data_IF_262902767630
#
_entry.id   IF_262902767630
#
_cell.length_a   1.000
_cell.length_b   1.000
_cell.length_c   1.000
_cell.angle_alpha   90.00
_cell.angle_beta   90.00
_cell.angle_gamma   90.00
#
_symmetry.space_group_name_H-M   'P 1'
#
loop_
_entity.id
_entity.type
_entity.pdbx_description
1 polymer ?
#
# COMPACT_ATOMS: atom_id res chain seq x y z
N UNK A 1 49.66 -18.96 28.60
CA UNK A 1 48.63 -18.39 28.47
C UNK A 1 47.40 -19.56 29.53
N UNK A 2 46.20 -18.84 30.23
CA UNK A 2 45.63 -19.67 31.01
C UNK A 2 44.79 -20.14 30.34
N UNK A 3 44.40 -21.60 30.26
CA UNK A 3 43.66 -22.63 29.21
C UNK A 3 41.96 -22.22 29.11
N UNK A 4 41.99 -22.25 30.59
CA UNK A 4 40.61 -21.75 31.12
C UNK A 4 39.96 -19.96 30.37
N UNK A 5 41.24 -19.00 30.77
CA UNK A 5 40.61 -17.74 29.91
C UNK A 5 40.44 -17.99 28.62
N UNK A 6 41.15 -19.00 27.61
CA UNK A 6 41.23 -18.98 26.34
C UNK A 6 39.52 -19.45 25.94
N UNK A 7 39.16 -20.68 26.97
CA UNK A 7 37.78 -21.24 26.20
C UNK A 7 36.40 -20.43 26.71
N UNK A 8 36.63 -19.35 28.01
CA UNK A 8 35.83 -18.13 28.55
C UNK A 8 35.82 -17.16 27.05
N UNK A 9 36.63 -17.15 26.60
CA UNK A 9 37.12 -15.92 25.56
C UNK A 9 36.06 -16.58 24.11
N UNK A 10 36.40 -17.77 23.97
CA UNK A 10 36.25 -18.33 22.57
C UNK A 10 34.30 -18.36 22.52
N UNK A 11 34.25 -18.99 24.12
CA UNK A 11 32.63 -18.93 24.28
C UNK A 11 32.02 -17.55 23.63
N UNK A 12 32.10 -16.85 24.24
CA UNK A 12 31.99 -15.07 24.15
C UNK A 12 31.76 -14.81 22.87
N UNK A 13 32.65 -15.01 22.02
CA UNK A 13 32.92 -14.67 20.50
C UNK A 13 31.84 -15.57 19.74
N UNK A 14 31.60 -16.88 19.97
CA UNK A 14 30.69 -17.74 19.86
C UNK A 14 29.39 -17.28 19.67
N UNK A 15 28.90 -16.90 21.20
CA UNK A 15 27.75 -16.20 21.42
C UNK A 15 27.14 -14.72 21.51
N UNK A 16 28.23 -13.74 20.92
CA UNK A 16 28.45 -12.74 20.01
C UNK A 16 27.76 -13.27 18.94
N UNK A 17 28.47 -13.88 17.92
CA UNK A 17 28.36 -14.07 16.35
C UNK A 17 26.69 -14.80 15.98
N UNK A 18 26.35 -15.31 17.19
CA UNK A 18 25.13 -16.00 16.73
C UNK A 18 23.73 -14.91 17.30
N UNK A 19 24.22 -13.82 17.78
CA UNK A 19 22.94 -12.65 17.71
C UNK A 19 22.63 -11.95 16.66
N UNK A 20 23.83 -11.86 15.79
CA UNK A 20 24.23 -10.73 14.69
C UNK A 20 23.01 -11.18 13.15
N UNK A 21 22.76 -13.24 13.43
CA UNK A 21 22.21 -13.68 12.51
C UNK A 21 20.88 -13.31 12.49
N UNK A 22 20.19 -12.78 13.04
CA UNK A 22 18.20 -12.66 12.83
C UNK A 22 18.46 -11.64 11.42
N UNK A 23 18.34 -11.81 10.21
CA UNK A 23 17.95 -11.21 9.19
C UNK A 23 16.54 -10.65 9.84
N UNK A 24 15.80 -9.70 9.85
CA UNK A 24 14.23 -9.77 10.02
C UNK A 24 13.91 -9.34 8.60
N UNK A 25 13.25 -10.89 8.18
CA UNK A 25 12.84 -10.63 7.23
C UNK A 25 11.59 -9.63 7.10
N UNK A 26 11.11 -9.01 6.14
CA UNK A 26 9.89 -7.99 6.36
C UNK A 26 8.73 -9.21 5.73
N UNK A 27 8.00 -9.67 6.89
CA UNK A 27 6.81 -10.65 6.06
C UNK A 27 5.35 -9.71 5.40
N UNK A 28 4.58 -10.75 5.74
CA UNK A 28 3.27 -10.31 5.01
C UNK A 28 2.54 -9.43 5.62
N UNK A 29 2.42 -9.41 6.72
CA UNK A 29 2.26 -8.42 7.77
C UNK A 29 2.61 -6.96 7.79
N UNK A 30 3.47 -7.39 7.76
CA UNK A 30 4.62 -6.10 7.35
C UNK A 30 4.27 -5.08 6.72
N UNK A 31 4.10 -5.86 5.29
CA UNK A 31 3.86 -5.09 3.56
C UNK A 31 2.75 -4.75 4.19
N UNK A 32 1.63 -5.54 4.47
CA UNK A 32 0.12 -4.92 4.62
C UNK A 32 -0.20 -3.65 5.36
N UNK A 33 0.49 -3.70 6.59
CA UNK A 33 0.61 -2.39 7.36
C UNK A 33 1.29 -1.74 6.78
N UNK A 34 2.94 -1.63 6.18
CA UNK A 34 3.57 -0.36 5.71
C UNK A 34 2.40 -0.05 4.13
N UNK A 35 1.83 -0.89 3.83
CA UNK A 35 1.15 -0.22 2.62
C UNK A 35 -0.40 0.40 2.69
N UNK A 36 -0.65 0.07 3.86
CA UNK A 36 -2.59 0.75 4.24
C UNK A 36 -1.49 2.42 4.76
N UNK A 37 -0.84 2.31 5.76
CA UNK A 37 -0.33 3.18 6.37
C UNK A 37 0.24 4.66 5.43
N UNK A 38 1.05 3.78 4.96
CA UNK A 38 1.65 4.53 3.14
C UNK A 38 0.70 5.61 2.63
N UNK A 39 -0.70 4.29 1.85
CA UNK A 39 -1.98 4.88 1.25
C UNK A 39 -2.55 5.78 2.14
N UNK A 40 -2.95 5.73 3.68
CA UNK A 40 -3.77 6.62 4.39
C UNK A 40 -2.79 8.24 4.46
N UNK A 41 -1.46 7.76 4.70
CA UNK A 41 -1.29 9.06 5.32
C UNK A 41 -0.81 10.11 3.81
N UNK A 42 -0.67 9.16 2.63
CA UNK A 42 -0.23 10.02 1.47
C UNK A 42 -1.38 10.54 0.35
N UNK A 43 -2.73 9.77 0.79
CA UNK A 43 -3.89 10.02 0.19
C UNK A 43 -3.94 12.10 0.48
N UNK A 44 -3.74 12.86 -1.29
CA UNK A 44 -4.37 14.58 -1.15
C UNK A 44 -6.05 14.68 -0.93
N UNK A 45 -6.58 14.43 0.03
CA UNK A 45 -7.70 15.44 0.17
C UNK A 45 -8.30 16.88 -0.45
N UNK A 46 -6.77 17.59 -0.56
CA UNK A 46 -6.72 19.39 -0.69
C UNK A 46 -7.62 19.95 -1.94
N UNK A 47 -7.86 18.55 -2.86
CA UNK A 47 -8.78 19.10 -4.25
C UNK A 47 -10.35 18.93 -3.90
N UNK A 48 -10.69 18.39 -2.61
CA UNK A 48 -12.09 17.80 -2.86
C UNK A 48 -12.63 18.45 -1.21
N UNK A 49 -13.32 19.96 -1.04
CA UNK A 49 -13.53 20.55 -0.20
C UNK A 49 -14.90 19.68 0.55
N UNK A 50 -15.30 18.61 -0.61
CA UNK A 50 -16.75 18.51 -0.15
C UNK A 50 -16.62 16.60 1.19
N UNK A 51 -15.56 16.15 0.60
CA UNK A 51 -14.97 14.91 1.48
C UNK A 51 -15.15 15.05 2.87
N UNK A 52 -15.50 14.30 3.31
CA UNK A 52 -16.03 13.96 4.87
C UNK A 52 -14.96 12.96 5.45
N UNK A 53 -14.99 11.61 4.72
CA UNK A 53 -13.58 10.63 5.39
C UNK A 53 -13.36 9.90 4.19
N UNK A 54 -12.24 9.72 3.77
CA UNK A 54 -11.38 8.47 2.88
C UNK A 54 -10.94 7.24 3.49
N UNK A 55 -11.01 6.38 3.03
CA UNK A 55 -10.77 4.96 3.52
C UNK A 55 -10.00 3.88 2.42
N UNK A 56 -8.54 4.50 2.37
CA UNK A 56 -7.80 3.72 1.55
C UNK A 56 -6.51 2.55 2.20
N UNK A 57 -7.15 1.53 1.16
CA UNK A 57 -6.24 0.36 2.22
C UNK A 57 -6.32 -0.62 1.20
N UNK A 58 -5.21 -1.93 1.63
CA UNK A 58 -5.12 -3.05 0.77
C UNK A 58 -5.43 -4.13 2.03
N UNK A 59 -6.02 -5.28 1.11
CA UNK A 59 -6.81 -6.20 2.12
C UNK A 59 -5.93 -7.23 2.36
N UNK A 60 -5.65 -8.04 3.18
CA UNK A 60 -4.92 -9.56 3.24
C UNK A 60 -5.16 -10.64 1.57
N UNK A 61 -6.37 -10.44 1.20
CA UNK A 61 -6.58 -10.90 0.06
C UNK A 61 -6.33 -10.44 -1.15
N UNK A 62 -5.39 -9.29 -0.98
CA UNK A 62 -4.90 -8.38 -2.37
C UNK A 62 -5.61 -7.66 -3.12
N UNK A 63 -6.73 -7.33 -2.14
CA UNK A 63 -7.76 -6.24 -2.70
C UNK A 63 -7.20 -4.85 -2.36
N UNK A 64 -7.26 -3.75 -3.55
CA UNK A 64 -7.04 -2.39 -2.99
C UNK A 64 -8.59 -1.94 -3.16
N UNK A 65 -8.77 -1.39 -1.78
CA UNK A 65 -10.17 -0.69 -1.70
C UNK A 65 -9.87 0.69 -1.52
N UNK A 66 -10.57 1.72 -2.49
CA UNK A 66 -11.31 2.97 -1.98
C UNK A 66 -12.46 3.36 -1.54
N UNK A 67 -12.83 3.96 -0.54
CA UNK A 67 -14.09 4.49 -0.03
C UNK A 67 -14.05 6.06 0.27
N UNK A 68 -14.52 6.89 -0.65
CA UNK A 68 -15.17 8.21 -0.38
C UNK A 68 -16.19 8.22 0.26
N UNK A 69 -16.49 9.27 1.13
CA UNK A 69 -17.46 9.51 1.73
C UNK A 69 -17.73 10.81 2.27
N UNK A 70 -18.81 11.57 1.41
CA UNK A 70 -19.25 12.84 1.25
C UNK A 70 -19.98 13.37 2.28
N UNK A 71 -20.03 14.95 2.56
CA UNK A 71 -20.69 15.69 3.42
C UNK A 71 -22.27 15.30 3.83
N UNK A 72 -22.92 15.28 2.43
CA UNK A 72 -24.20 14.83 2.44
C UNK A 72 -24.78 13.08 2.19
N UNK A 73 -23.63 12.32 2.30
CA UNK A 73 -24.07 10.99 2.39
C UNK A 73 -23.45 9.79 1.46
N UNK A 74 -23.29 11.06 0.29
CA UNK A 74 -22.83 10.76 -1.00
C UNK A 74 -21.98 10.11 -0.76
N UNK A 75 -21.44 8.48 -1.41
CA UNK A 75 -20.12 7.40 -0.94
C UNK A 75 -19.78 7.09 -2.69
N UNK A 76 -18.36 6.86 -3.18
CA UNK A 76 -17.75 7.08 -4.13
C UNK A 76 -17.06 5.64 -3.34
N UNK A 77 -17.05 4.37 -4.32
CA UNK A 77 -16.29 3.07 -3.72
C UNK A 77 -15.65 2.57 -5.15
N UNK A 78 -14.20 2.05 -5.19
CA UNK A 78 -13.08 1.77 -5.77
C UNK A 78 -13.02 0.48 -5.11
N UNK A 79 -12.76 -0.47 -6.29
CA UNK A 79 -11.97 -1.67 -5.55
C UNK A 79 -11.72 -3.03 -6.72
N UNK A 80 -10.16 -3.24 -6.76
CA UNK A 80 -9.77 -4.03 -7.63
C UNK A 80 -8.89 -5.25 -6.94
N UNK A 81 -8.90 -6.09 -7.49
CA UNK A 81 -7.59 -7.21 -7.00
C UNK A 81 -6.06 -7.12 -7.44
N UNK A 82 -5.17 -6.82 -7.10
CA UNK A 82 -3.74 -6.67 -7.13
C UNK A 82 -3.68 -7.62 -8.36
N UNK A 83 -3.54 -9.05 -8.23
CA UNK A 83 -3.66 -9.83 -9.32
C UNK A 83 -4.49 -9.34 -10.99
N UNK A 84 -5.11 -8.28 -11.12
CA UNK A 84 -5.17 -7.75 -11.64
C UNK A 84 -4.72 -6.65 -12.62
N UNK A 85 -3.78 -6.34 -11.67
CA UNK A 85 -2.92 -4.93 -11.66
C UNK A 85 -1.91 -5.13 -13.01
N UNK A 86 -2.55 -4.20 -13.80
CA UNK A 86 -1.67 -4.77 -15.35
C UNK A 86 -0.43 -3.57 -15.11
N UNK A 87 -0.56 -2.35 -14.71
CA UNK A 87 0.88 -1.18 -14.23
C UNK A 87 0.79 -0.49 -12.90
N UNK A 88 1.20 0.11 -12.75
CA UNK A 88 1.43 1.36 -11.84
C UNK A 88 2.31 2.13 -11.15
N UNK A 89 1.94 3.73 -11.95
CA UNK A 89 2.50 4.61 -12.60
C UNK A 89 2.51 5.55 -11.25
N UNK A 90 3.62 7.04 -11.19
CA UNK A 90 3.57 7.92 -10.38
C UNK A 90 3.78 9.17 -11.27
N UNK A 91 2.99 9.82 -11.48
CA UNK A 91 2.91 11.07 -12.26
C UNK A 91 2.87 12.43 -11.30
N UNK A 92 3.86 13.12 -10.82
CA UNK A 92 4.33 14.29 -9.96
C UNK A 92 5.25 14.54 -9.52
N UNK A 93 5.29 15.25 -8.41
CA UNK A 93 7.02 15.28 -8.15
C UNK A 93 6.62 15.01 -6.08
N UNK A 94 7.79 14.94 -5.37
CA UNK A 94 7.61 14.58 -4.15
C UNK A 94 6.71 15.14 -3.29
N UNK A 95 6.31 16.21 -3.27
CA UNK A 95 5.31 16.78 -2.88
C UNK A 95 3.60 17.15 -3.02
N UNK A 96 3.57 16.13 -4.84
CA UNK A 96 2.16 16.35 -4.99
C UNK A 96 2.09 15.59 -6.34
N UNK A 97 1.32 14.57 -6.47
CA UNK A 97 1.18 13.90 -7.68
C UNK A 97 0.20 12.88 -7.52
N UNK A 98 -0.16 11.94 -8.55
CA UNK A 98 -1.03 10.71 -8.97
C UNK A 98 -0.70 9.45 -9.14
N UNK A 99 -1.27 8.68 -8.29
CA UNK A 99 -0.38 6.96 -8.30
C UNK A 99 -1.83 6.69 -8.99
N UNK A 100 -1.75 6.06 -10.29
CA UNK A 100 -2.27 5.68 -11.27
C UNK A 100 -2.17 4.43 -11.45
N UNK A 101 -3.47 3.58 -11.50
CA UNK A 101 -3.53 1.94 -11.19
C UNK A 101 -3.87 1.18 -12.39
N UNK A 102 -3.21 0.44 -13.28
CA UNK A 102 -3.97 0.06 -14.68
C UNK A 102 -4.42 -1.61 -14.33
N UNK A 103 -5.18 -1.65 -15.25
CA UNK A 103 -5.84 -3.39 -15.27
C UNK A 103 -6.02 -3.43 -16.44
N UNK A 104 -5.58 -4.69 -16.51
CA UNK A 104 -5.73 -5.53 -17.66
C UNK A 104 -6.62 -5.43 -18.58
N UNK A 105 -7.99 -5.56 -18.02
CA UNK A 105 -9.41 -5.83 -18.15
C UNK A 105 -9.93 -4.39 -17.58
N UNK A 106 -11.48 -4.29 -18.01
CA UNK A 106 -12.52 -3.59 -16.82
C UNK A 106 -12.64 -4.31 -15.74
N UNK A 107 -11.66 -4.19 -14.55
CA UNK A 107 -11.15 -4.91 -13.53
C UNK A 107 -11.65 -4.32 -12.01
N UNK A 108 -11.58 -2.50 -12.08
CA UNK A 108 -11.69 -1.84 -11.42
C UNK A 108 -13.15 -1.38 -11.13
N UNK A 109 -13.80 -1.97 -10.70
CA UNK A 109 -15.62 -2.28 -9.95
C UNK A 109 -15.39 -0.61 -9.41
N UNK A 110 -16.13 0.68 -10.02
CA UNK A 110 -16.96 1.92 -9.95
C UNK A 110 -18.35 1.99 -9.08
N UNK A 111 -18.41 2.45 -7.72
CA UNK A 111 -19.88 2.14 -7.25
C UNK A 111 -19.80 3.58 -6.87
N UNK A 112 -20.81 4.34 -6.92
CA UNK A 112 -21.68 5.31 -6.25
C UNK A 112 -23.05 4.91 -4.94
N UNK A 113 -22.80 5.24 -4.54
CA UNK A 113 -23.96 5.47 -3.55
C UNK A 113 -24.66 6.43 -3.29
N UNK A 114 -25.83 7.03 -2.96
CA UNK A 114 -26.60 8.52 -3.03
C UNK A 114 -26.39 9.25 -3.54
N UNK A 115 -25.79 9.36 -4.66
CA UNK A 115 -25.56 10.21 -6.04
C UNK A 115 -27.10 11.05 -6.04
N UNK A 116 -26.98 12.42 -6.43
CA UNK A 116 -27.93 13.08 -7.36
C UNK A 116 -28.63 12.61 -8.81
N UNK A 117 -27.35 12.35 -9.16
CA UNK A 117 -27.59 11.73 -11.12
C UNK A 117 -28.42 10.68 -10.45
N UNK A 118 -28.34 9.75 -9.72
CA UNK A 118 -28.54 8.32 -9.50
C UNK A 118 -27.01 7.26 -9.57
N UNK A 119 -27.11 6.40 -8.86
CA UNK A 119 -26.27 5.49 -8.59
C UNK A 119 -25.64 5.06 -9.66
N UNK A 120 -24.21 5.13 -9.75
CA UNK A 120 -23.29 4.25 -10.82
C UNK A 120 -22.62 2.64 -10.15
N UNK A 121 -22.90 1.77 -11.18
CA UNK A 121 -22.21 0.71 -10.73
C UNK A 121 -21.58 0.19 -12.29
N UNK A 122 -20.50 0.72 -12.06
CA UNK A 122 -19.37 -0.14 -13.28
C UNK A 122 -18.25 -0.50 -13.69
N UNK A 123 -17.64 -1.00 -14.21
CA UNK A 123 -15.96 -0.90 -14.20
C UNK A 123 -15.08 0.11 -15.47
N UNK A 124 -13.96 -0.07 -14.85
CA UNK A 124 -13.36 0.73 -15.79
C UNK A 124 -11.56 0.32 -15.67
N UNK A 125 -10.55 0.34 -16.28
CA UNK A 125 -9.23 0.06 -16.63
C UNK A 125 -8.08 0.94 -15.84
N UNK A 126 -8.79 2.03 -15.14
CA UNK A 126 -7.87 3.12 -14.66
C UNK A 126 -8.45 3.64 -13.31
N UNK A 127 -7.80 3.99 -12.51
CA UNK A 127 -7.91 4.60 -11.08
C UNK A 127 -6.62 5.30 -10.74
N UNK A 128 -7.37 6.59 -11.02
CA UNK A 128 -6.39 7.81 -10.52
C UNK A 128 -6.44 8.39 -9.13
N UNK A 129 -5.31 8.27 -8.01
CA UNK A 129 -5.67 8.84 -7.33
C UNK A 129 -4.43 9.78 -6.37
N UNK A 130 -5.30 10.75 -6.04
CA UNK A 130 -3.96 12.04 -5.70
C UNK A 130 -3.71 11.50 -4.46
N UNK A 131 -2.23 12.27 -4.82
CA UNK A 131 -1.35 11.86 -3.58
C UNK A 131 -0.34 13.15 -3.18
N UNK A 132 -0.03 12.84 -1.67
CA UNK A 132 1.17 13.97 -1.17
C UNK A 132 2.33 13.29 -0.37
N UNK A 133 3.35 14.21 -0.66
CA UNK A 133 4.52 13.19 0.27
C UNK A 133 4.84 11.76 -0.37
N UNK A 134 5.56 12.04 -1.54
CA UNK A 134 5.46 10.58 -2.20
C UNK A 134 7.23 11.09 -2.42
N UNK A 135 8.00 10.66 -1.30
CA UNK A 135 9.51 10.58 -1.60
C UNK A 135 9.64 9.26 -2.23
N UNK A 136 11.13 9.60 -3.82
CA UNK A 136 11.15 8.13 -3.85
C UNK A 136 11.19 6.78 -3.08
N UNK A 137 12.15 6.78 -2.08
CA UNK A 137 12.44 6.00 -1.21
C UNK A 137 10.91 4.98 -0.55
N UNK A 138 9.58 6.04 -0.70
CA UNK A 138 8.66 5.67 -0.33
C UNK A 138 7.87 5.04 -1.27
N UNK A 139 7.79 5.67 -2.87
CA UNK A 139 7.20 4.79 -3.55
C UNK A 139 7.86 3.77 -3.92
N UNK A 140 9.31 3.43 -4.15
CA UNK A 140 10.04 2.39 -4.24
C UNK A 140 9.39 1.26 -3.54
N UNK A 141 9.36 1.79 -1.94
CA UNK A 141 8.61 0.87 -0.75
C UNK A 141 7.54 0.34 -1.16
N UNK A 142 5.99 1.55 -2.02
CA UNK A 142 5.01 0.88 -2.02
C UNK A 142 5.03 0.17 -3.49
N UNK A 143 6.07 0.58 -4.43
CA UNK A 143 5.60 -0.87 -5.43
C UNK A 143 6.47 -1.86 -4.76
N UNK A 144 7.19 -2.42 -4.61
CA UNK A 144 7.88 -3.29 -3.60
C UNK A 144 6.50 -4.50 -3.15
N UNK A 145 6.21 -3.57 -2.05
CA UNK A 145 4.85 -4.24 -1.46
C UNK A 145 3.87 -4.70 -2.42
N UNK A 146 3.01 -3.70 -3.45
CA UNK A 146 2.05 -3.51 -4.37
C UNK A 146 2.56 -4.96 -5.27
N UNK A 147 3.59 -5.47 -5.87
CA UNK A 147 4.09 -6.27 -6.69
C UNK A 147 4.50 -7.50 -5.09
N UNK A 148 4.55 -7.76 -4.41
CA UNK A 148 4.17 -8.90 -3.93
C UNK A 148 3.04 -9.24 -3.14
N UNK A 149 1.91 -8.67 -2.92
CA UNK A 149 0.66 -8.89 -3.59
C UNK A 149 -0.19 -9.09 -4.43
N UNK A 150 0.52 -8.90 -5.76
CA UNK A 150 0.24 -8.97 -6.93
C UNK A 150 0.78 -10.40 -7.03
N UNK A 151 2.12 -10.89 -7.02
CA UNK A 151 2.49 -12.35 -6.93
C UNK A 151 2.29 -13.22 -6.20
N UNK A 152 1.85 -12.78 -4.90
CA UNK A 152 1.35 -13.76 -3.96
C UNK A 152 0.19 -14.73 -4.80
N UNK A 153 0.45 -15.92 -4.48
CA UNK A 153 -0.47 -16.82 -4.83
C UNK A 153 -1.97 -16.78 -3.75
N UNK A 154 -3.06 -17.20 -3.72
CA UNK A 154 -4.11 -17.53 -2.95
C UNK A 154 -4.13 -18.95 -2.88
#
# INVERSE_FOLDING_TARGET
MNVKKVLITTAFIIALSTSYGFKYRFDEQDWLSYTNRCLAQSYDASGDSKLKKVEFFLTPDSFIRLRKTYAKGKQEYYSFNLHQLNDFDYLGSSTTGILEFKTLADDIIVQTYNDRHGDVDSMTTVLDIPVKNMEPERLDSLHEALNYFKAKRL
#
